data_IF_508397894744
#
_entry.id   IF_508397894744
#
_cell.length_a   1.000
_cell.length_b   1.000
_cell.length_c   1.000
_cell.angle_alpha   90.00
_cell.angle_beta   90.00
_cell.angle_gamma   90.00
#
_symmetry.space_group_name_H-M   'P 1'
#
loop_
_entity.id
_entity.type
_entity.pdbx_description
1 polymer ?
#
# COMPACT_ATOMS: atom_id res chain seq x y z
N UNK A 1 5.70 -10.52 11.54
CA UNK A 1 4.87 -8.95 10.90
C UNK A 1 6.27 -8.38 10.18
N UNK A 2 6.05 -8.51 8.98
CA UNK A 2 7.19 -8.25 7.96
C UNK A 2 7.21 -6.32 7.43
N UNK A 3 8.08 -5.51 7.50
CA UNK A 3 7.29 -4.45 6.52
C UNK A 3 8.78 -4.06 5.75
N UNK A 4 8.43 -4.45 3.98
CA UNK A 4 9.74 -4.18 3.30
C UNK A 4 8.65 -2.39 2.17
N UNK A 5 9.48 -1.35 2.52
CA UNK A 5 9.19 -0.32 1.94
C UNK A 5 10.30 0.58 0.92
N UNK A 6 10.16 1.05 -0.34
CA UNK A 6 10.90 1.37 -0.92
C UNK A 6 10.65 2.74 -1.47
N UNK A 7 11.25 3.90 -1.56
CA UNK A 7 10.26 4.88 -1.67
C UNK A 7 12.13 5.55 -2.68
N UNK A 8 11.69 5.45 -4.17
CA UNK A 8 12.71 6.91 -5.22
C UNK A 8 12.02 8.12 -5.55
N UNK A 9 12.80 8.99 -5.21
CA UNK A 9 12.27 10.37 -5.93
C UNK A 9 12.98 10.98 -6.97
N UNK A 10 12.76 10.87 -7.69
CA UNK A 10 12.96 11.36 -9.13
C UNK A 10 13.15 12.73 -9.55
N UNK A 11 12.70 13.54 -8.71
CA UNK A 11 12.22 14.95 -8.58
C UNK A 11 11.28 15.24 -7.15
N UNK A 12 11.37 16.70 -6.88
CA UNK A 12 10.96 17.27 -5.43
C UNK A 12 9.56 16.88 -5.92
N UNK A 13 8.79 17.17 -6.63
CA UNK A 13 7.48 16.79 -7.13
C UNK A 13 6.79 15.35 -7.37
N UNK A 14 7.96 14.34 -7.32
CA UNK A 14 7.23 13.32 -8.15
C UNK A 14 8.04 12.60 -7.05
N UNK A 15 7.26 11.54 -6.53
CA UNK A 15 7.63 10.07 -5.64
C UNK A 15 7.49 8.48 -6.13
N UNK A 16 7.97 7.90 -6.31
CA UNK A 16 7.78 6.29 -6.56
C UNK A 16 7.70 5.67 -5.71
N UNK A 17 6.73 4.64 -4.78
CA UNK A 17 6.87 4.34 -3.66
C UNK A 17 6.38 2.79 -3.95
N UNK A 18 7.02 2.00 -3.36
CA UNK A 18 6.53 0.32 -3.56
C UNK A 18 6.88 -0.12 -1.99
N UNK A 19 5.30 -0.79 -1.46
CA UNK A 19 5.44 -1.01 0.02
C UNK A 19 5.33 -3.00 -0.17
N UNK A 20 5.51 -3.58 1.09
CA UNK A 20 5.18 -4.54 0.68
C UNK A 20 5.16 -5.04 2.41
N UNK A 21 3.82 -5.53 2.86
CA UNK A 21 3.69 -6.18 3.93
C UNK A 21 3.38 -7.34 4.47
N UNK A 22 3.42 -7.98 5.33
CA UNK A 22 3.42 -9.44 5.19
C UNK A 22 3.28 -9.80 7.14
N UNK A 23 1.75 -10.09 7.55
CA UNK A 23 1.58 -10.69 8.50
C UNK A 23 1.31 -11.86 8.82
N UNK A 24 1.72 -12.59 9.70
CA UNK A 24 1.35 -14.12 9.86
C UNK A 24 0.61 -14.21 11.23
N UNK A 25 -0.49 -14.26 11.95
CA UNK A 25 -0.72 -14.58 13.13
C UNK A 25 -1.85 -15.88 13.49
N UNK A 26 -1.36 -16.52 14.22
CA UNK A 26 -1.95 -18.35 14.54
C UNK A 26 -2.98 -18.84 13.67
N UNK A 27 -2.10 -18.83 12.12
CA UNK A 27 -2.57 -19.69 11.41
C UNK A 27 -2.99 -18.59 10.20
N UNK A 28 -3.92 -17.45 10.80
CA UNK A 28 -4.06 -16.40 9.55
C UNK A 28 -2.95 -15.57 8.99
N UNK A 29 -3.11 -15.04 8.05
CA UNK A 29 -1.76 -14.53 7.02
C UNK A 29 -2.60 -13.84 5.95
N UNK A 30 -1.54 -12.62 6.33
CA UNK A 30 -2.07 -11.17 5.18
C UNK A 30 -0.58 -10.65 4.94
N UNK A 31 -1.04 -10.50 3.52
CA UNK A 31 -0.38 -9.97 2.60
C UNK A 31 -0.71 -9.08 1.71
N UNK A 32 0.24 -7.99 2.17
CA UNK A 32 -0.18 -6.52 1.13
C UNK A 32 0.88 -5.82 0.23
N UNK A 33 0.40 -5.67 -1.08
CA UNK A 33 1.52 -4.90 -1.89
C UNK A 33 0.70 -4.05 -2.47
N UNK A 34 1.75 -2.76 -2.25
CA UNK A 34 1.47 -1.84 -2.84
C UNK A 34 2.20 -0.83 -3.51
N UNK A 35 2.23 -0.34 -4.70
CA UNK A 35 2.87 0.32 -5.69
C UNK A 35 1.77 1.51 -6.05
N UNK A 36 3.07 2.94 -5.81
CA UNK A 36 2.01 3.95 -6.30
C UNK A 36 3.23 4.83 -6.74
N UNK A 37 2.53 6.02 -7.15
CA UNK A 37 3.13 6.95 -7.98
C UNK A 37 2.56 7.85 -7.32
N UNK A 38 3.56 9.16 -6.41
CA UNK A 38 2.99 9.99 -5.79
C UNK A 38 3.41 11.75 -6.56
N UNK A 39 2.31 12.33 -6.44
CA UNK A 39 2.34 13.77 -7.38
C UNK A 39 2.59 15.08 -6.54
N UNK A 40 2.96 15.87 -6.04
CA UNK A 40 3.09 17.12 -5.06
C UNK A 40 2.48 18.44 -6.48
N UNK A 41 1.78 18.60 -6.64
CA UNK A 41 0.74 19.87 -7.06
C UNK A 41 1.47 21.30 -7.09
N UNK A 42 1.84 21.19 -5.60
CA UNK A 42 2.35 22.70 -5.34
C UNK A 42 3.37 22.14 -4.27
N UNK A 43 4.72 22.81 -4.34
CA UNK A 43 5.79 22.58 -3.38
C UNK A 43 5.84 23.12 -2.32
N UNK A 44 5.06 23.68 -1.49
CA UNK A 44 4.73 24.48 -0.43
C UNK A 44 3.64 24.27 0.22
N UNK A 45 3.11 23.27 -0.57
CA UNK A 45 1.61 22.86 -0.30
C UNK A 45 1.84 21.47 0.71
N UNK A 46 1.17 21.06 1.96
CA UNK A 46 1.40 19.56 1.78
C UNK A 46 0.65 18.65 1.51
N UNK A 47 -0.27 19.58 0.52
CA UNK A 47 -1.32 18.23 -0.44
C UNK A 47 -0.27 17.10 -1.64
N UNK A 48 -0.77 16.15 -1.27
CA UNK A 48 0.12 15.33 -3.04
C UNK A 48 -1.19 15.25 -3.15
N UNK A 49 -1.32 13.99 -4.64
CA UNK A 49 -1.83 13.16 -5.04
C UNK A 49 -1.17 11.80 -5.67
N UNK A 50 -1.99 10.94 -5.53
CA UNK A 50 -1.25 9.54 -5.83
C UNK A 50 -2.18 8.82 -6.45
N UNK A 51 -1.58 8.07 -7.03
CA UNK A 51 -2.44 6.96 -8.12
C UNK A 51 -1.39 5.44 -8.03
N UNK A 52 -1.68 4.38 -8.15
CA UNK A 52 -1.19 3.20 -7.79
C UNK A 52 -2.29 2.00 -7.96
N UNK A 53 -1.24 0.96 -7.58
CA UNK A 53 -2.29 -0.56 -7.89
C UNK A 53 -1.92 -0.74 -6.38
N UNK A 54 -3.05 -1.57 -5.78
CA UNK A 54 -2.96 -2.25 -4.65
C UNK A 54 -3.40 -3.67 -4.60
N UNK A 55 -2.92 -4.79 -3.94
CA UNK A 55 -2.97 -6.23 -3.99
C UNK A 55 -2.92 -6.96 -2.07
N UNK A 56 -3.91 -6.90 -2.01
CA UNK A 56 -4.54 -7.59 -0.94
C UNK A 56 -4.79 -8.69 -0.38
N UNK A 57 -3.74 -9.84 -0.05
CA UNK A 57 -4.56 -11.10 0.42
C UNK A 57 -4.64 -11.69 1.75
N UNK A 58 -5.85 -11.34 2.19
CA UNK A 58 -6.13 -11.94 3.70
C UNK A 58 -6.78 -13.86 3.32
N UNK A 59 -6.02 -14.71 4.14
CA UNK A 59 -6.41 -15.69 4.20
C UNK A 59 -6.37 -15.96 5.69
N UNK A 60 -7.76 -16.25 6.08
CA UNK A 60 -8.13 -16.65 7.92
C UNK A 60 -8.81 -18.43 7.45
N UNK A 61 -7.83 -18.61 8.28
CA UNK A 61 -7.76 -20.49 8.79
C UNK A 61 -8.01 -20.10 10.07
N UNK A 62 -9.46 -20.73 10.60
CA UNK A 62 -9.97 -20.42 11.97
C UNK A 62 -10.47 -21.88 11.87
N UNK A 63 -10.47 -22.30 13.19
CA UNK A 63 -11.63 -23.69 13.65
C UNK A 63 -12.74 -24.26 12.73
N UNK A 64 -13.24 -23.44 12.46
CA UNK A 64 -14.82 -23.11 11.50
C UNK A 64 -14.86 -22.34 10.65
N UNK A 65 -13.99 -21.48 10.67
CA UNK A 65 -13.99 -20.24 9.17
C UNK A 65 -13.23 -20.76 8.40
N UNK A 66 -13.29 -20.63 6.94
CA UNK A 66 -12.10 -20.41 6.00
C UNK A 66 -12.39 -19.16 5.26
N UNK A 67 -11.96 -18.28 5.22
CA UNK A 67 -11.83 -16.84 4.19
C UNK A 67 -10.67 -16.69 3.16
N UNK A 68 -10.85 -16.66 2.32
CA UNK A 68 -9.70 -16.33 1.10
C UNK A 68 -10.43 -15.10 0.53
N UNK A 69 -9.67 -14.12 1.01
CA UNK A 69 -10.55 -12.63 0.58
C UNK A 69 -8.99 -11.70 -0.51
N UNK A 70 -9.26 -11.69 -1.30
CA UNK A 70 -8.46 -10.78 -2.16
C UNK A 70 -8.54 -9.84 -3.02
N UNK A 71 -8.42 -8.12 -2.75
CA UNK A 71 -8.41 -7.37 -2.95
C UNK A 71 -7.22 -6.45 -4.11
N UNK A 72 -7.65 -6.61 -5.21
CA UNK A 72 -6.53 -6.16 -6.24
C UNK A 72 -7.30 -5.22 -7.11
N UNK A 73 -6.83 -4.09 -7.24
CA UNK A 73 -7.28 -2.64 -7.85
C UNK A 73 -6.09 -1.50 -7.97
N UNK A 74 -6.80 -0.80 -9.35
CA UNK A 74 -5.60 0.51 -9.14
C UNK A 74 -6.87 1.31 -8.23
N UNK A 75 -6.11 2.61 -7.62
CA UNK A 75 -6.26 2.97 -6.66
C UNK A 75 -5.75 5.15 -7.21
N UNK A 76 -6.68 5.76 -6.69
CA UNK A 76 -6.59 7.70 -6.17
C UNK A 76 -6.86 7.85 -5.08
N UNK A 77 -5.43 8.43 -4.79
CA UNK A 77 -5.50 9.03 -3.26
C UNK A 77 -5.24 10.76 -3.53
N UNK A 78 -6.03 11.40 -2.43
CA UNK A 78 -5.95 12.55 -2.38
C UNK A 78 -4.86 13.04 -0.90
N UNK A 79 -3.84 13.20 -0.51
CA UNK A 79 -3.36 13.52 0.92
C UNK A 79 -3.11 15.02 1.22
N UNK A 80 -2.81 14.45 2.63
CA UNK A 80 -1.39 15.54 3.46
C UNK A 80 -0.75 14.80 3.66
N UNK A 81 0.45 15.76 3.58
CA UNK A 81 1.49 15.11 4.23
C UNK A 81 2.50 16.24 5.04
N UNK A 82 2.36 16.03 6.19
CA UNK A 82 3.60 17.15 7.10
C UNK A 82 4.81 16.92 7.61
#
# INVERSE_FOLDING_TARGET
MLYLGAQFTPMDRLSLEAEFRGISYSGNSYYDYLARIKYKPFAATPLFLSAGYRSESLDIDESDIRADLTFKGPFVELGFQF
#
